data_IF_320147287307
#
_entry.id   IF_320147287307
#
_cell.length_a   1.000
_cell.length_b   1.000
_cell.length_c   1.000
_cell.angle_alpha   90.00
_cell.angle_beta   90.00
_cell.angle_gamma   90.00
#
_symmetry.space_group_name_H-M   'P 1'
#
loop_
_entity.id
_entity.type
_entity.pdbx_description
1 polymer ?
#
# COMPACT_ATOMS: atom_id res chain seq x y z
N UNK A 1 22.86 -5.37 24.03
CA UNK A 1 21.21 -5.89 24.13
C UNK A 1 20.37 -5.54 23.02
N UNK A 2 20.37 -6.14 21.60
CA UNK A 2 19.82 -5.90 20.36
C UNK A 2 18.53 -5.61 20.64
N UNK A 3 17.65 -4.60 20.94
CA UNK A 3 16.42 -4.47 20.81
C UNK A 3 15.97 -4.69 19.15
N UNK A 4 15.27 -6.01 18.64
CA UNK A 4 14.63 -6.25 17.61
C UNK A 4 13.20 -5.03 17.57
N UNK A 5 13.45 -4.42 16.36
CA UNK A 5 12.65 -3.51 16.44
C UNK A 5 11.21 -4.49 15.96
N UNK A 6 10.51 -4.66 17.03
CA UNK A 6 9.55 -5.74 16.52
C UNK A 6 8.21 -4.80 15.71
N UNK A 7 7.74 -5.34 14.47
CA UNK A 7 7.46 -4.50 13.47
C UNK A 7 5.96 -4.50 14.15
N UNK A 8 5.02 -3.90 13.44
CA UNK A 8 3.45 -3.88 14.40
C UNK A 8 2.81 -5.42 13.97
N UNK A 9 2.66 -5.77 14.75
CA UNK A 9 1.48 -7.26 15.00
C UNK A 9 0.75 -7.34 13.69
N UNK A 10 0.55 -8.69 12.81
CA UNK A 10 0.21 -8.75 11.63
C UNK A 10 -1.12 -8.10 11.85
N UNK A 11 -2.04 -8.39 12.82
CA UNK A 11 -3.34 -8.48 12.80
C UNK A 11 -3.34 -6.75 13.15
N UNK A 12 -2.92 -5.90 13.99
CA UNK A 12 -3.14 -4.51 13.72
C UNK A 12 -2.66 -3.67 12.60
N UNK A 13 -1.59 -4.23 11.84
CA UNK A 13 -1.50 -3.95 10.71
C UNK A 13 -2.59 -3.99 9.51
N UNK A 14 -3.27 -4.94 9.61
CA UNK A 14 -4.41 -5.24 8.40
C UNK A 14 -5.36 -4.71 9.32
N UNK A 15 -5.46 -4.48 10.61
CA UNK A 15 -6.92 -3.75 10.83
C UNK A 15 -6.72 -1.85 10.80
N UNK A 16 -5.47 -1.49 10.74
CA UNK A 16 -5.05 -0.02 10.27
C UNK A 16 -5.51 -0.01 8.99
N UNK A 17 -4.65 -1.26 8.17
CA UNK A 17 -5.15 -1.05 6.79
C UNK A 17 -6.43 -1.11 6.58
N UNK A 18 -7.03 -1.96 6.59
CA UNK A 18 -8.70 -2.10 6.65
C UNK A 18 -9.23 0.10 6.42
N UNK A 19 -8.58 0.37 7.62
CA UNK A 19 -8.93 1.74 8.32
C UNK A 19 -8.25 3.37 7.10
N UNK A 20 -7.82 2.73 6.51
CA UNK A 20 -6.21 3.40 5.86
C UNK A 20 -6.53 3.35 4.13
N UNK A 21 -8.09 3.43 3.33
CA UNK A 21 -7.63 2.50 2.08
C UNK A 21 -6.89 3.64 1.06
N UNK A 22 -6.22 4.66 1.39
CA UNK A 22 -5.57 5.69 0.40
C UNK A 22 -4.26 5.05 0.65
N UNK A 23 -3.68 4.48 1.67
CA UNK A 23 -2.49 3.86 2.15
C UNK A 23 -2.33 2.31 1.37
N UNK A 24 -3.67 1.65 1.33
CA UNK A 24 -4.05 0.32 0.29
C UNK A 24 -3.40 0.78 -1.08
N UNK A 25 -3.62 1.87 -1.63
CA UNK A 25 -4.07 2.33 -2.98
C UNK A 25 -2.33 2.58 -3.38
N UNK A 26 -1.58 3.61 -1.97
CA UNK A 26 -0.05 3.96 -2.95
C UNK A 26 0.39 2.53 -2.45
N UNK A 27 0.16 1.47 -1.63
CA UNK A 27 0.86 0.33 -2.10
C UNK A 27 1.13 -0.42 -3.12
N UNK A 28 -0.32 -0.41 -3.42
CA UNK A 28 -0.60 -1.29 -5.10
C UNK A 28 0.12 -0.29 -6.04
N UNK A 29 -0.12 0.92 -5.93
CA UNK A 29 0.44 1.81 -7.42
C UNK A 29 1.99 1.79 -6.93
N UNK A 30 2.54 1.87 -6.05
CA UNK A 30 3.85 1.74 -5.88
C UNK A 30 4.39 0.38 -6.10
N UNK A 31 4.02 -0.74 -6.35
CA UNK A 31 4.39 -2.11 -6.69
C UNK A 31 4.70 -1.77 -7.81
N UNK A 32 3.51 -1.61 -9.17
CA UNK A 32 4.66 -1.38 -10.15
C UNK A 32 5.31 -0.03 -10.95
N UNK A 33 5.66 0.19 -9.21
CA UNK A 33 6.69 1.40 -10.20
C UNK A 33 8.39 1.35 -9.32
N UNK A 34 9.22 2.04 -9.71
CA UNK A 34 10.45 2.08 -8.61
C UNK A 34 10.63 3.32 -7.83
N UNK A 35 9.60 4.23 -8.22
CA UNK A 35 9.84 5.35 -6.75
C UNK A 35 8.68 5.96 -7.66
N UNK A 36 7.66 6.82 -6.56
CA UNK A 36 6.79 7.77 -6.94
C UNK A 36 6.68 8.70 -4.95
N UNK A 37 6.57 10.19 -6.25
CA UNK A 37 5.91 11.15 -5.44
C UNK A 37 4.27 11.20 -4.78
N UNK A 38 4.46 11.81 -4.08
CA UNK A 38 2.57 12.70 -3.29
C UNK A 38 2.60 12.84 -5.12
N UNK A 39 2.70 13.70 -6.08
CA UNK A 39 2.07 13.86 -6.95
C UNK A 39 1.62 13.54 -7.68
N UNK A 40 2.17 11.71 -7.86
CA UNK A 40 2.56 10.48 -8.53
C UNK A 40 1.18 9.42 -8.50
N UNK A 41 0.96 9.95 -6.75
CA UNK A 41 0.12 9.13 -6.35
C UNK A 41 -1.17 9.12 -6.30
N UNK A 42 -1.08 10.88 -6.03
CA UNK A 42 -3.02 11.19 -6.15
C UNK A 42 -3.00 12.64 -5.11
N UNK A 43 -3.99 13.24 -5.10
CA UNK A 43 -4.50 13.75 -4.59
C UNK A 43 -4.71 15.22 -5.58
N UNK A 44 -6.27 15.20 -5.62
CA UNK A 44 -6.59 16.49 -6.88
C UNK A 44 -6.62 17.94 -6.31
N UNK A 45 -6.89 17.90 -4.59
CA UNK A 45 -7.38 18.75 -3.58
C UNK A 45 -5.56 19.01 -2.60
N UNK A 46 -5.49 19.78 -2.02
CA UNK A 46 -4.54 19.94 -0.54
C UNK A 46 -5.41 18.81 0.23
N UNK A 47 -6.45 19.25 0.55
CA UNK A 47 -6.71 17.91 1.68
C UNK A 47 -6.58 16.55 1.54
N UNK A 48 -7.24 16.20 0.49
CA UNK A 48 -6.12 14.94 -0.26
C UNK A 48 -5.17 14.71 -0.14
N UNK A 49 -4.32 15.65 0.07
CA UNK A 49 -2.60 15.05 -0.36
C UNK A 49 -2.26 15.11 0.96
N UNK A 50 -2.64 16.00 2.02
CA UNK A 50 -2.41 15.95 3.43
C UNK A 50 -2.97 15.15 3.84
N UNK A 51 -4.02 14.07 3.82
CA UNK A 51 -4.09 13.10 4.55
C UNK A 51 -3.75 11.80 3.10
N UNK A 52 -3.03 11.84 2.17
CA UNK A 52 -2.21 11.03 1.88
C UNK A 52 -0.77 11.09 2.24
N UNK A 53 -0.66 12.12 2.94
CA UNK A 53 1.24 12.45 3.12
C UNK A 53 0.59 11.57 4.85
N UNK A 54 0.06 11.82 5.41
CA UNK A 54 -0.09 10.95 6.64
C UNK A 54 -0.25 9.71 6.23
N UNK A 55 -1.01 9.14 5.70
CA UNK A 55 -1.01 7.64 5.09
C UNK A 55 1.07 6.99 4.52
N UNK A 56 1.76 8.01 4.14
CA UNK A 56 2.59 7.47 3.48
C UNK A 56 3.65 7.60 4.41
N UNK A 57 3.73 8.78 5.85
CA UNK A 57 4.10 8.65 6.85
C UNK A 57 4.14 7.81 7.65
N UNK A 58 2.71 7.55 7.80
CA UNK A 58 2.36 6.03 8.63
C UNK A 58 2.75 5.03 8.00
N UNK A 59 3.04 4.29 6.73
CA UNK A 59 3.58 3.70 5.81
C UNK A 59 4.88 3.05 5.99
N UNK A 60 5.65 4.32 6.26
CA UNK A 60 7.23 4.71 6.91
C UNK A 60 7.74 4.55 7.84
N UNK A 61 7.17 5.13 9.10
CA UNK A 61 6.87 4.48 10.28
C UNK A 61 6.66 2.79 10.87
N UNK A 62 5.65 2.00 9.98
CA UNK A 62 5.63 0.12 9.85
C UNK A 62 7.00 -0.02 9.21
N UNK A 63 7.64 0.88 8.62
CA UNK A 63 8.80 0.03 8.06
C UNK A 63 8.40 -0.59 6.18
N UNK A 64 7.14 -0.07 5.97
CA UNK A 64 6.62 -0.17 4.68
C UNK A 64 7.18 0.06 3.66
N UNK A 65 7.40 1.93 3.95
CA UNK A 65 8.42 2.74 2.47
C UNK A 65 9.56 2.87 2.99
N UNK A 66 10.01 3.56 1.81
CA UNK A 66 11.67 4.01 2.68
C UNK A 66 11.13 5.35 1.44
N UNK A 67 11.86 6.64 2.20
CA UNK A 67 11.76 8.19 1.58
C UNK A 67 13.21 8.07 1.20
N UNK A 68 13.15 8.25 -0.16
CA UNK A 68 14.60 8.67 -1.19
C UNK A 68 14.66 10.11 -0.35
N UNK A 69 16.31 10.16 0.25
CA UNK A 69 16.80 11.71 0.62
C UNK A 69 17.15 12.40 -1.38
N UNK A 70 16.28 13.39 -1.40
CA UNK A 70 17.00 14.12 -2.55
C UNK A 70 18.19 14.68 -1.83
N UNK A 71 19.29 14.72 -3.29
CA UNK A 71 20.52 14.99 -3.08
C UNK A 71 20.96 16.63 -3.12
N UNK A 72 20.00 16.95 -2.97
CA UNK A 72 19.03 18.59 -2.97
C UNK A 72 19.43 19.21 -1.23
N UNK A 73 20.41 20.06 -0.98
CA UNK A 73 19.97 20.70 0.41
C UNK A 73 19.39 22.01 0.31
N UNK A 74 18.37 22.09 -1.02
CA UNK A 74 17.26 22.82 -0.72
C UNK A 74 16.00 22.39 -0.35
N UNK A 75 15.63 22.75 0.93
CA UNK A 75 14.58 22.18 2.09
C UNK A 75 13.49 22.49 1.24
N UNK A 76 13.12 23.66 -0.01
CA UNK A 76 11.66 23.98 -0.51
C UNK A 76 11.67 22.55 -1.12
N UNK A 77 12.15 21.96 -2.38
CA UNK A 77 12.25 20.70 -2.77
C UNK A 77 12.13 19.24 -2.23
N UNK A 78 11.48 19.42 -0.56
CA UNK A 78 11.70 18.11 -0.08
C UNK A 78 10.38 17.15 -0.29
N UNK A 79 10.30 17.13 -1.56
CA UNK A 79 8.82 16.45 -1.91
C UNK A 79 10.01 14.64 -2.63
N UNK A 80 10.76 13.87 -1.75
CA UNK A 80 11.30 12.96 -1.52
C UNK A 80 10.53 11.70 -2.39
N UNK A 81 10.94 11.12 -2.91
CA UNK A 81 9.97 9.63 -3.73
C UNK A 81 9.95 8.93 -2.50
N UNK A 82 9.07 8.01 -3.06
CA UNK A 82 8.81 7.12 -1.77
C UNK A 82 9.16 5.87 -2.60
N UNK A 83 9.56 4.80 -2.15
CA UNK A 83 9.47 2.82 -3.00
C UNK A 83 9.42 2.11 -1.84
N UNK A 84 8.89 0.85 -2.36
CA UNK A 84 8.40 0.24 -1.11
C UNK A 84 10.08 -0.86 -0.51
N UNK A 85 9.80 -0.49 0.80
CA UNK A 85 10.87 -1.87 1.50
C UNK A 85 10.85 -3.24 1.03
N UNK A 86 11.55 -4.25 1.34
CA UNK A 86 10.98 -5.70 0.96
C UNK A 86 9.82 -5.72 1.63
N UNK A 87 9.89 -5.99 3.04
CA UNK A 87 8.36 -5.83 2.82
C UNK A 87 7.14 -4.85 2.75
N UNK A 88 7.51 -3.89 2.43
CA UNK A 88 6.49 -3.08 1.65
C UNK A 88 6.10 -4.02 0.54
N UNK A 89 7.07 -4.35 -0.40
CA UNK A 89 6.43 -5.43 -1.73
C UNK A 89 6.02 -6.17 -1.45
N UNK A 90 6.29 -7.29 -0.56
CA UNK A 90 5.46 -8.44 -0.74
C UNK A 90 4.54 -8.49 0.08
N UNK A 91 3.66 -7.65 0.75
CA UNK A 91 2.49 -6.48 1.10
C UNK A 91 2.23 -6.54 0.47
N UNK A 92 2.16 -5.50 -1.03
CA UNK A 92 1.91 -5.24 -1.91
C UNK A 92 1.49 -6.18 -3.13
N UNK A 93 2.45 -7.32 -3.17
CA UNK A 93 2.16 -8.95 -3.75
C UNK A 93 0.60 -9.26 -3.12
N UNK A 94 0.95 -9.48 -1.98
CA UNK A 94 -0.17 -10.33 -1.37
C UNK A 94 -1.61 -9.57 -1.50
N UNK A 95 -1.74 -8.12 -1.51
CA UNK A 95 -2.65 -7.86 -1.89
C UNK A 95 -3.09 -7.69 -3.31
N UNK A 96 -2.29 -8.09 -4.32
CA UNK A 96 -2.81 -8.41 -5.63
C UNK A 96 -3.09 -9.47 -5.69
N UNK A 97 -2.78 -10.40 -5.27
CA UNK A 97 -2.82 -11.81 -5.42
C UNK A 97 -4.49 -11.65 -4.57
N UNK A 98 -4.73 -11.10 -3.96
CA UNK A 98 -6.08 -10.97 -3.00
C UNK A 98 -6.97 -10.56 -4.02
N UNK A 99 -6.64 -9.38 -4.50
CA UNK A 99 -7.59 -8.55 -5.78
C UNK A 99 -7.98 -9.97 -6.75
N UNK A 100 -6.65 -10.58 -7.37
CA UNK A 100 -7.49 -11.60 -8.20
C UNK A 100 -8.11 -12.68 -8.12
N UNK A 101 -7.62 -13.00 -6.47
CA UNK A 101 -8.81 -13.82 -6.16
C UNK A 101 -10.32 -13.56 -5.70
N UNK A 102 -10.45 -12.29 -5.29
CA UNK A 102 -11.75 -11.61 -5.55
C UNK A 102 -12.24 -11.40 -6.92
N UNK A 103 -11.40 -10.92 -8.03
CA UNK A 103 -11.69 -10.94 -9.42
C UNK A 103 -12.22 -12.43 -9.71
N UNK A 104 -12.14 -13.27 -9.50
CA UNK A 104 -12.42 -14.88 -9.84
C UNK A 104 -13.39 -15.42 -9.13
N UNK A 105 -13.42 -14.77 -7.66
CA UNK A 105 -14.60 -15.16 -7.19
C UNK A 105 -15.97 -14.34 -7.86
N UNK A 106 -15.66 -13.13 -8.22
CA UNK A 106 -16.81 -12.75 -8.38
C UNK A 106 -17.03 -12.79 -10.21
N UNK A 107 -16.18 -13.34 -10.71
CA UNK A 107 -16.13 -13.43 -12.29
C UNK A 107 -17.00 -15.45 -12.17
N UNK A 108 -16.45 -16.14 -11.28
CA UNK A 108 -17.26 -17.37 -11.30
C UNK A 108 -18.53 -17.51 -11.33
N UNK A 109 -19.08 -18.11 -12.63
CA UNK A 109 -20.57 -18.28 -12.51
C UNK A 109 -20.86 -19.24 -11.50
N UNK A 110 -21.95 -19.21 -10.63
CA UNK A 110 -22.68 -19.56 -9.50
C UNK A 110 -22.77 -20.51 -10.18
N UNK A 111 -21.88 -21.69 -9.32
CA UNK A 111 -21.62 -23.31 -9.36
C UNK A 111 -23.34 -23.78 -10.27
N UNK A 112 -23.67 -23.97 -11.81
CA UNK A 112 -24.74 -24.33 -12.07
C UNK A 112 -24.92 -25.77 -11.26
N UNK A 113 -26.59 -25.19 -10.16
CA UNK A 113 -26.84 -26.92 -9.49
C UNK A 113 -27.58 -27.32 -10.84
N UNK A 114 -26.28 -28.44 -11.00
CA UNK A 114 -27.45 -29.48 -11.53
C UNK A 114 -27.95 -30.39 -10.76
N UNK A 115 -28.79 -29.73 -10.28
CA UNK A 115 -30.22 -30.90 -9.84
C UNK A 115 -30.42 -31.35 -11.11
N UNK A 116 -30.24 -32.35 -11.77
CA UNK A 116 -30.88 -33.45 -12.81
C UNK A 116 -30.70 -34.62 -13.08
N UNK A 117 -30.88 -35.48 -11.31
CA UNK A 117 -31.89 -36.43 -11.75
C UNK A 117 -33.34 -36.25 -11.64
N UNK A 118 -34.18 -37.13 -12.15
CA UNK A 118 -33.79 -38.42 -12.73
C UNK A 118 -32.91 -38.91 -13.60
#
# INVERSE_FOLDING_TARGET
>A
MSRTAEGPQPADLAAELARRPTAIAALVTLRDRATATVGDLGGVDEVSREALRADLCWLAATGLLRREPHGSWDVVAATGAYRLSTMGNALADALNALAEGCRHLAGAPATQRRDSMP
#
